data_IF_743355930870
#
_entry.id   IF_743355930870
#
_cell.length_a   1.000
_cell.length_b   1.000
_cell.length_c   1.000
_cell.angle_alpha   90.00
_cell.angle_beta   90.00
_cell.angle_gamma   90.00
#
_symmetry.space_group_name_H-M   'P 1'
#
loop_
_entity.id
_entity.type
_entity.pdbx_description
1 polymer ?
#
# COMPACT_ATOMS: atom_id res chain seq x y z
N UNK A 1 -4.72 6.17 -3.25
CA UNK A 1 -4.11 5.44 -4.12
C UNK A 1 -2.86 5.80 -4.69
N UNK A 2 -2.07 4.66 -4.64
CA UNK A 2 -0.34 4.99 -5.73
C UNK A 2 -0.69 4.73 -7.05
N UNK A 3 0.50 5.14 -7.78
CA UNK A 3 0.64 4.93 -8.92
C UNK A 3 0.91 3.64 -9.24
N UNK A 4 0.11 2.39 -9.91
CA UNK A 4 0.55 1.02 -9.86
C UNK A 4 0.46 0.44 -11.44
N UNK A 5 1.37 -0.79 -11.96
CA UNK A 5 1.11 -1.03 -13.23
C UNK A 5 0.29 -1.88 -13.27
N UNK A 6 0.00 -2.03 -14.08
CA UNK A 6 -1.38 -2.79 -14.61
C UNK A 6 -2.65 -2.83 -13.53
N UNK A 7 -2.77 -1.62 -12.99
CA UNK A 7 -3.86 -1.39 -12.12
C UNK A 7 -5.19 -1.03 -12.78
N UNK A 8 -5.81 -2.32 -12.39
CA UNK A 8 -7.63 -2.17 -12.81
C UNK A 8 -8.01 -1.21 -12.52
N UNK A 9 -7.91 0.13 -12.42
CA UNK A 9 -8.93 1.11 -12.21
C UNK A 9 -9.96 0.94 -12.80
N UNK A 10 -9.69 1.47 -14.46
CA UNK A 10 -10.27 1.62 -15.47
C UNK A 10 -11.52 0.41 -15.73
N UNK A 11 -11.36 -1.11 -14.90
CA UNK A 11 -12.18 -2.02 -15.22
C UNK A 11 -12.82 -2.26 -13.80
N UNK A 12 -12.51 -1.95 -12.94
CA UNK A 12 -13.11 -2.62 -11.51
C UNK A 12 -14.28 -2.61 -11.61
N UNK A 13 -14.79 -1.27 -11.83
CA UNK A 13 -16.88 -1.46 -11.45
C UNK A 13 -17.14 -2.61 -12.83
N UNK A 14 -16.50 -2.52 -13.70
CA UNK A 14 -17.20 -3.95 -14.57
C UNK A 14 -16.40 -5.27 -14.14
N UNK A 15 -15.55 -5.60 -13.59
CA UNK A 15 -15.16 -6.46 -12.83
C UNK A 15 -16.30 -6.89 -11.78
N UNK A 16 -16.69 -5.88 -11.16
CA UNK A 16 -16.96 -5.66 -9.70
C UNK A 16 -18.61 -6.46 -10.40
N UNK A 17 -19.22 -5.55 -11.13
CA UNK A 17 -20.64 -5.89 -11.78
C UNK A 17 -20.70 -7.42 -12.59
N UNK A 18 -19.54 -7.79 -13.21
CA UNK A 18 -19.90 -9.58 -13.41
C UNK A 18 -19.69 -10.09 -12.15
N UNK A 19 -18.93 -9.82 -11.46
CA UNK A 19 -18.54 -10.43 -9.84
C UNK A 19 -19.89 -10.79 -8.95
N UNK A 20 -20.57 -9.46 -8.87
CA UNK A 20 -21.54 -9.81 -7.98
C UNK A 20 -22.96 -10.35 -8.96
N UNK A 21 -23.33 -10.31 -10.03
CA UNK A 21 -24.34 -10.89 -11.04
C UNK A 21 -24.06 -12.83 -10.39
N UNK A 22 -23.02 -12.91 -9.96
CA UNK A 22 -22.17 -14.45 -9.34
C UNK A 22 -23.51 -15.24 -8.42
N UNK A 23 -23.91 -14.08 -7.46
CA UNK A 23 -24.44 -13.91 -6.22
C UNK A 23 -23.12 -14.64 -5.54
N UNK A 24 -22.28 -14.10 -5.34
CA UNK A 24 -20.88 -14.95 -4.69
C UNK A 24 -21.11 -14.09 -3.38
N UNK A 25 -20.88 -14.67 -2.08
CA UNK A 25 -20.63 -14.21 -0.78
C UNK A 25 -19.02 -13.97 -0.43
N UNK A 26 -18.24 -14.94 -0.69
CA UNK A 26 -16.89 -14.93 -0.99
C UNK A 26 -16.09 -15.02 -1.85
N UNK A 27 -15.12 -14.16 -1.91
CA UNK A 27 -13.86 -13.95 -2.76
C UNK A 27 -12.94 -14.28 -2.93
N UNK A 28 -11.89 -14.51 -3.48
CA UNK A 28 -10.47 -14.59 -3.25
C UNK A 28 -9.82 -13.60 -4.47
N UNK A 29 -9.16 -12.95 -4.22
CA UNK A 29 -8.09 -12.48 -4.79
C UNK A 29 -6.43 -12.55 -4.52
N UNK A 30 -6.02 -13.30 -5.30
CA UNK A 30 -4.99 -13.72 -5.29
C UNK A 30 -3.85 -13.29 -6.16
N UNK A 31 -3.48 -11.99 -6.34
CA UNK A 31 -3.14 -11.38 -6.83
C UNK A 31 -2.88 -9.79 -6.89
N UNK A 32 -3.43 -9.52 -4.94
CA UNK A 32 -4.24 -8.17 -4.86
C UNK A 32 -3.55 -7.13 -4.96
N UNK A 33 -2.19 -7.06 -5.26
CA UNK A 33 -0.95 -5.81 -5.57
C UNK A 33 -1.91 -4.13 -4.52
N UNK A 34 -2.21 -3.32 -5.18
CA UNK A 34 -2.76 -2.33 -4.59
C UNK A 34 -4.35 -2.57 -4.52
N UNK A 35 -4.74 -4.12 -4.04
CA UNK A 35 -5.85 -4.34 -3.68
C UNK A 35 -7.87 -3.26 -4.26
N UNK A 36 -7.11 -3.24 -5.91
CA UNK A 36 -8.28 -2.52 -6.25
C UNK A 36 -9.31 -3.27 -6.33
N UNK A 37 -8.87 -4.36 -6.98
CA UNK A 37 -10.68 -5.16 -7.08
C UNK A 37 -10.66 -5.71 -5.88
N UNK A 38 -9.97 -6.15 -5.02
CA UNK A 38 -10.70 -6.55 -3.41
C UNK A 38 -11.54 -5.43 -3.23
N UNK A 39 -11.16 -4.04 -3.01
CA UNK A 39 -12.16 -3.14 -2.64
C UNK A 39 -13.53 -2.95 -3.03
N UNK A 40 -13.42 -3.41 -4.61
CA UNK A 40 -14.63 -3.05 -5.33
C UNK A 40 -15.14 -4.66 -5.24
N UNK A 41 -15.15 -5.84 -4.93
CA UNK A 41 -15.79 -6.79 -3.86
C UNK A 41 -16.17 -6.48 -2.75
N UNK A 42 -15.27 -6.45 -1.68
CA UNK A 42 -15.63 -5.74 -0.63
C UNK A 42 -16.98 -4.19 -0.73
N UNK A 43 -16.71 -3.72 -1.56
CA UNK A 43 -17.55 -2.56 -1.64
C UNK A 43 -19.36 -2.73 -1.81
N UNK A 44 -19.36 -4.17 -2.19
CA UNK A 44 -20.26 -5.28 -2.99
C UNK A 44 -20.74 -5.98 -2.07
N UNK A 45 -20.41 -5.47 -1.00
CA UNK A 45 -20.42 -6.80 0.45
C UNK A 45 -20.09 -8.36 0.32
N UNK A 46 -19.18 -8.20 -0.44
CA UNK A 46 -18.62 -9.48 -0.20
C UNK A 46 -17.68 -10.04 0.93
N UNK A 47 -17.03 -10.50 1.62
CA UNK A 47 -15.90 -11.24 2.43
C UNK A 47 -15.02 -11.68 1.23
N UNK A 48 -14.21 -10.43 1.21
CA UNK A 48 -13.02 -11.01 0.42
C UNK A 48 -11.65 -11.58 1.38
N UNK A 49 -10.91 -12.32 0.74
CA UNK A 49 -9.95 -12.64 1.14
C UNK A 49 -8.99 -11.90 -0.01
N UNK A 50 -7.81 -11.25 0.48
CA UNK A 50 -6.70 -10.73 -0.23
C UNK A 50 -5.47 -10.78 -0.20
N UNK A 51 -4.53 -11.84 -1.12
CA UNK A 51 -3.33 -12.12 -1.33
C UNK A 51 -2.30 -11.36 -1.93
N UNK A 52 -1.10 -11.27 -1.55
CA UNK A 52 0.50 -11.24 -2.26
C UNK A 52 1.14 -11.70 -1.94
N UNK A 53 2.39 -11.63 -2.85
CA UNK A 53 3.32 -11.87 -2.20
C UNK A 53 4.29 -10.52 -1.48
N UNK A 54 3.89 -9.59 -1.79
CA UNK A 54 4.19 -8.31 -1.43
C UNK A 54 3.94 -7.65 -0.14
N UNK A 55 4.79 -7.39 0.47
CA UNK A 55 4.68 -6.90 1.95
C UNK A 55 4.16 -5.01 2.11
N UNK A 56 3.82 -4.34 0.81
CA UNK A 56 3.24 -3.15 0.50
C UNK A 56 2.02 -3.71 0.39
N UNK A 57 1.47 -4.35 -0.30
CA UNK A 57 0.25 -5.15 -0.94
C UNK A 57 -0.61 -5.43 0.20
N UNK A 58 0.38 -6.73 1.47
CA UNK A 58 -0.23 -6.88 2.60
C UNK A 58 -0.84 -5.85 3.39
N UNK A 59 0.31 -4.77 3.70
CA UNK A 59 -0.36 -3.41 4.47
C UNK A 59 -1.61 -2.66 3.55
N UNK A 60 -1.46 -2.42 2.24
CA UNK A 60 -2.68 -2.29 1.80
C UNK A 60 -4.51 -3.26 2.19
N UNK A 61 -3.50 -4.40 1.87
CA UNK A 61 -5.08 -5.87 2.06
C UNK A 61 -5.47 -5.83 3.46
N UNK A 62 -4.95 -4.83 4.43
CA UNK A 62 -5.01 -5.12 6.16
C UNK A 62 -5.74 -3.44 6.29
N UNK A 63 -5.34 -2.19 5.73
CA UNK A 63 -5.79 -1.45 5.51
C UNK A 63 -7.25 -1.50 4.84
N UNK A 64 -7.28 -2.07 3.50
CA UNK A 64 -8.39 -1.82 2.78
C UNK A 64 -9.63 -2.69 2.90
N UNK A 65 -8.92 -4.07 2.97
CA UNK A 65 -10.30 -4.93 3.10
C UNK A 65 -9.82 -5.79 4.17
N UNK A 66 -9.13 -5.80 4.74
CA UNK A 66 -9.39 -6.48 6.19
C UNK A 66 -10.13 -5.68 7.56
N UNK A 67 -9.34 -4.01 7.47
CA UNK A 67 -10.22 -3.44 8.29
C UNK A 67 -11.85 -3.28 8.05
N UNK A 68 -12.43 -3.35 8.73
CA UNK A 68 -14.00 -3.06 8.79
C UNK A 68 -13.83 -1.10 9.47
N UNK A 69 -14.67 -0.45 8.13
CA UNK A 69 -14.64 0.70 8.53
C UNK A 69 -15.58 1.24 10.17
N UNK A 70 -16.84 0.44 10.02
CA UNK A 70 -17.13 0.93 11.10
C UNK A 70 -16.74 0.16 12.59
N UNK A 71 -15.56 -0.97 12.75
CA UNK A 71 -14.75 -1.11 13.42
C UNK A 71 -13.66 -0.30 14.31
N UNK A 72 -13.03 0.73 13.67
CA UNK A 72 -12.51 1.49 13.54
C UNK A 72 -12.74 2.96 14.48
N UNK A 73 -11.66 3.40 15.66
CA UNK A 73 -11.76 4.36 16.56
C UNK A 73 -11.17 5.67 15.24
N UNK A 74 -12.14 6.39 14.73
CA UNK A 74 -11.49 7.72 13.98
C UNK A 74 -11.08 8.68 14.66
N UNK A 75 -11.34 9.25 15.94
CA UNK A 75 -10.67 10.19 16.70
C UNK A 75 -9.22 9.65 17.14
N UNK A 76 -9.09 8.52 17.06
CA UNK A 76 -7.65 8.14 17.43
C UNK A 76 -6.93 7.54 16.02
N UNK A 77 -7.53 7.80 14.92
CA UNK A 77 -6.65 7.44 13.99
C UNK A 77 -6.33 8.74 13.40
N UNK A 78 -7.41 9.69 13.56
CA UNK A 78 -6.90 11.64 13.51
C UNK A 78 -5.92 11.85 14.27
N UNK A 79 -5.82 11.65 15.48
CA UNK A 79 -5.23 11.99 16.11
C UNK A 79 -3.70 11.51 16.25
N UNK A 80 -3.55 10.23 15.57
CA UNK A 80 -2.07 9.59 15.13
C UNK A 80 -1.53 9.97 14.00
N UNK A 81 -2.54 10.67 13.02
CA UNK A 81 -2.15 11.15 11.97
C UNK A 81 -1.91 12.65 11.69
N UNK A 82 -2.42 13.59 13.01
CA UNK A 82 -2.12 14.65 13.44
C UNK A 82 -0.64 14.97 13.82
N UNK A 83 -0.33 13.72 14.80
CA UNK A 83 0.59 13.57 15.67
C UNK A 83 1.85 13.72 14.72
N UNK A 84 1.33 12.35 13.75
CA UNK A 84 2.68 11.89 12.90
C UNK A 84 3.00 13.32 11.63
N UNK A 85 2.28 14.40 11.44
CA UNK A 85 2.26 15.33 10.87
C UNK A 85 3.06 16.75 11.10
N UNK A 86 3.26 16.49 12.68
CA UNK A 86 4.09 17.64 13.51
C UNK A 86 5.02 16.99 13.96
N UNK A 87 5.59 15.86 14.00
CA UNK A 87 6.85 15.55 13.82
C UNK A 87 7.99 16.48 13.41
N UNK A 88 9.10 16.90 14.44
CA UNK A 88 9.81 17.05 13.43
C UNK A 88 10.76 16.44 12.60
N UNK A 89 11.23 16.92 11.20
CA UNK A 89 11.97 16.63 10.38
C UNK A 89 13.17 15.46 10.92
N UNK A 90 13.91 14.51 11.09
CA UNK A 90 14.77 13.68 10.98
C UNK A 90 15.28 13.24 9.84
N UNK A 91 16.62 12.91 9.44
CA UNK A 91 17.47 12.44 8.58
C UNK A 91 18.01 11.19 8.97
N UNK A 92 17.11 10.24 7.93
CA UNK A 92 17.39 8.14 8.09
C UNK A 92 17.95 8.04 7.15
N UNK A 93 17.65 6.24 6.71
CA UNK A 93 17.86 5.88 5.66
C UNK A 93 17.10 6.51 4.37
N UNK A 94 15.92 6.94 4.44
CA UNK A 94 14.98 7.71 3.41
C UNK A 94 15.75 8.91 2.90
N UNK A 95 16.38 10.19 3.38
CA UNK A 95 16.64 10.72 3.44
C UNK A 95 17.94 10.57 2.50
N UNK A 96 18.77 9.54 2.96
CA UNK A 96 20.31 9.55 2.66
C UNK A 96 20.21 9.07 1.16
N UNK A 97 19.16 7.42 0.74
CA UNK A 97 19.25 6.92 0.16
C UNK A 97 18.70 7.00 -1.29
N UNK A 98 16.80 7.47 -0.92
CA UNK A 98 16.44 7.76 -2.01
C UNK A 98 16.20 9.55 -2.20
N UNK A 99 17.28 10.43 -1.63
CA UNK A 99 17.08 11.81 -1.50
C UNK A 99 18.03 12.81 -1.70
N UNK A 100 19.39 12.13 -1.21
CA UNK A 100 20.57 12.89 -1.28
C UNK A 100 21.52 11.95 -2.44
N UNK A 101 21.52 10.48 -2.43
CA UNK A 101 22.31 9.78 -3.40
C UNK A 101 21.31 9.31 -4.47
N UNK A 102 20.17 9.96 -4.20
CA UNK A 102 19.01 9.54 -5.74
C UNK A 102 18.12 10.85 -5.46
N UNK A 103 17.31 10.67 -6.66
CA UNK A 103 16.05 11.62 -6.51
C UNK A 103 14.58 11.38 -6.56
N UNK A 104 14.54 10.28 -5.93
CA UNK A 104 13.43 9.47 -5.46
C UNK A 104 11.85 10.60 -4.64
N UNK A 105 12.74 11.16 -3.46
CA UNK A 105 11.62 12.36 -3.22
C UNK A 105 13.11 13.36 -2.83
N UNK A 106 11.89 14.75 -2.71
CA UNK A 106 13.21 15.53 -2.15
C UNK A 106 13.78 15.56 -0.42
N UNK A 107 14.65 15.98 -0.17
CA UNK A 107 15.05 15.88 1.18
C UNK A 107 14.38 16.37 2.14
N UNK A 108 13.62 17.39 1.94
CA UNK A 108 12.30 17.74 3.23
C UNK A 108 11.45 17.01 3.56
N UNK A 109 10.89 16.17 2.54
CA UNK A 109 9.82 15.27 2.35
C UNK A 109 10.48 13.73 3.11
N UNK A 110 12.02 13.27 1.97
CA UNK A 110 12.91 12.36 2.77
C UNK A 110 12.70 12.49 4.67
N UNK A 111 13.13 13.53 5.40
CA UNK A 111 13.04 13.66 6.73
C UNK A 111 11.85 13.64 7.56
N UNK A 112 10.66 14.19 6.78
CA UNK A 112 9.63 13.24 7.19
C UNK A 112 8.72 12.59 7.17
N UNK A 113 9.39 11.76 6.06
CA UNK A 113 9.36 10.05 5.71
C UNK A 113 9.59 9.23 7.21
N UNK A 114 10.97 9.76 7.35
CA UNK A 114 11.85 8.82 8.40
C UNK A 114 11.54 9.61 9.46
N UNK A 115 11.02 10.36 10.01
CA UNK A 115 10.47 10.89 11.13
C UNK A 115 9.14 10.18 11.47
N UNK A 116 8.23 10.11 10.57
CA UNK A 116 6.69 9.42 10.74
C UNK A 116 6.94 7.90 10.98
N UNK A 117 8.05 7.76 9.99
CA UNK A 117 7.96 5.95 10.24
C UNK A 117 8.64 5.53 10.87
N UNK A 118 9.28 6.00 11.91
CA UNK A 118 9.89 6.13 13.25
C UNK A 118 9.14 5.44 13.91
N UNK A 119 8.20 6.70 13.87
CA UNK A 119 7.02 7.04 14.71
C UNK A 119 6.52 5.54 14.70
N UNK A 120 5.93 5.17 13.39
CA UNK A 120 4.84 4.18 13.54
C UNK A 120 5.81 3.17 14.28
N UNK A 121 6.94 2.56 13.75
CA UNK A 121 7.51 1.44 13.95
C UNK A 121 7.42 1.49 15.65
N UNK A 122 7.56 2.20 16.10
CA UNK A 122 7.75 2.51 18.21
C UNK A 122 7.33 2.49 18.88
N UNK A 123 5.50 3.68 18.13
CA UNK A 123 4.27 3.34 19.24
C UNK A 123 2.80 2.67 18.46
N UNK A 124 3.03 2.40 17.15
CA UNK A 124 1.60 1.37 16.51
C UNK A 124 1.77 -0.16 16.18
N UNK A 125 3.40 -0.36 16.14
CA UNK A 125 3.77 -1.80 15.54
C UNK A 125 3.18 -2.78 16.22
N UNK A 126 2.36 -3.66 15.55
CA UNK A 126 1.82 -4.95 15.90
C UNK A 126 0.08 -4.72 16.07
N UNK A 127 -0.38 -3.03 16.11
CA UNK A 127 -1.59 -2.63 16.20
C UNK A 127 -2.42 -2.24 15.56
N UNK A 128 -3.72 -2.21 15.67
CA UNK A 128 -4.62 -2.25 14.34
C UNK A 128 -4.72 -0.59 13.46
N UNK A 129 -4.09 0.04 13.86
CA UNK A 129 -3.78 1.55 13.27
C UNK A 129 -2.45 1.14 12.60
N UNK A 130 -1.50 0.27 12.75
CA UNK A 130 -0.28 0.95 11.89
C UNK A 130 -0.79 0.47 10.73
N UNK A 131 -1.12 -0.40 9.90
CA UNK A 131 -1.50 -0.87 8.37
C UNK A 131 -1.98 0.71 7.88
N UNK A 132 -2.99 2.09 8.63
CA UNK A 132 -3.65 2.27 8.45
C UNK A 132 -2.52 3.49 8.07
N UNK A 133 -1.52 3.64 9.38
CA UNK A 133 -0.71 4.66 8.93
C UNK A 133 0.52 4.79 8.39
N UNK A 134 0.91 3.27 8.18
CA UNK A 134 1.73 2.55 6.73
C UNK A 134 0.70 3.00 5.47
N UNK A 135 -0.04 2.71 5.38
CA UNK A 135 -0.93 3.16 4.12
C UNK A 135 -1.16 4.47 3.55
N UNK A 136 -1.40 5.52 4.41
CA UNK A 136 -1.58 6.71 4.76
C UNK A 136 0.10 7.12 4.31
N UNK A 137 1.12 6.86 4.59
CA UNK A 137 2.93 7.42 4.94
C UNK A 137 2.80 7.19 3.25
N UNK A 138 2.57 6.05 2.84
CA UNK A 138 3.11 5.63 1.35
C UNK A 138 2.18 5.92 0.26
N UNK A 139 1.08 6.22 0.58
CA UNK A 139 0.21 7.12 -0.65
C UNK A 139 0.62 8.81 -0.48
N UNK A 140 1.16 9.35 0.68
CA UNK A 140 1.92 10.50 1.11
C UNK A 140 2.76 10.67 -0.18
N UNK A 141 4.07 9.20 0.22
CA UNK A 141 4.93 9.32 -0.10
C UNK A 141 5.06 9.40 -1.88
N UNK A 142 3.97 8.68 -2.43
CA UNK A 142 3.61 8.75 -3.48
C UNK A 142 3.37 9.93 -4.40
N UNK A 143 2.31 10.47 -3.75
CA UNK A 143 1.73 12.31 -4.26
C UNK A 143 3.20 12.80 -4.21
N UNK A 144 4.10 13.17 -3.59
CA UNK A 144 5.43 13.83 -3.47
C UNK A 144 6.72 13.69 -4.15
N UNK A 145 6.42 12.35 -4.78
CA UNK A 145 7.53 11.85 -5.71
C UNK A 145 7.97 11.64 -6.65
N UNK A 146 9.26 11.79 -7.35
CA UNK A 146 10.06 12.36 -8.49
C UNK A 146 9.86 11.17 -9.51
N UNK A 147 9.73 10.51 -9.66
CA UNK A 147 9.55 9.00 -11.09
C UNK A 147 8.45 9.28 -11.81
N UNK A 148 8.51 8.49 -12.96
CA UNK A 148 7.12 8.58 -13.63
C UNK A 148 5.95 7.50 -13.44
N UNK A 149 6.27 7.06 -12.12
CA UNK A 149 4.68 5.95 -11.25
C UNK A 149 5.60 4.07 -11.28
N UNK A 150 6.94 4.52 -11.94
CA UNK A 150 8.05 3.15 -11.39
C UNK A 150 9.08 3.65 -10.73
N UNK A 151 9.63 3.05 -10.35
CA UNK A 151 11.10 3.61 -9.01
C UNK A 151 12.14 2.96 -9.61
N UNK A 152 11.82 2.19 -10.61
CA UNK A 152 13.44 1.81 -11.66
C UNK A 152 14.05 3.55 -11.60
N UNK A 153 13.52 4.26 -11.79
CA UNK A 153 14.28 5.31 -12.28
C UNK A 153 13.52 6.78 -11.83
N UNK A 154 14.50 8.14 -11.40
CA UNK A 154 14.04 9.15 -11.11
C UNK A 154 14.42 9.83 -12.18
N UNK A 155 13.28 11.35 -12.16
CA UNK A 155 13.77 12.27 -13.23
C UNK A 155 15.23 13.27 -13.05
N UNK A 156 15.62 14.00 -14.01
CA UNK A 156 17.07 14.35 -13.91
C UNK A 156 16.63 15.92 -13.00
N UNK A 157 15.52 16.25 -12.76
CA UNK A 157 15.01 17.54 -12.34
C UNK A 157 14.17 17.37 -11.42
N UNK A 158 13.92 17.79 -10.23
CA UNK A 158 12.49 17.54 -9.16
C UNK A 158 11.53 17.46 -10.01
N UNK A 159 10.44 16.80 -9.62
CA UNK A 159 9.04 16.55 -10.05
C UNK A 159 8.19 17.91 -9.69
N UNK A 160 7.51 18.84 -10.26
CA UNK A 160 6.97 19.24 -9.52
C UNK A 160 6.18 19.37 -8.41
N UNK A 161 5.35 18.21 -8.59
CA UNK A 161 5.12 17.62 -7.08
C UNK A 161 5.90 17.38 -5.95
N UNK A 162 7.06 17.07 -6.57
CA UNK A 162 8.36 16.62 -5.40
C UNK A 162 8.54 17.62 -4.26
N UNK A 163 8.10 18.98 -5.01
CA UNK A 163 8.15 20.20 -3.51
C UNK A 163 7.32 20.42 -2.87
N UNK A 164 6.20 19.76 -3.18
CA UNK A 164 5.03 20.10 -2.28
C UNK A 164 5.47 19.03 -1.25
N UNK A 165 4.78 19.73 0.09
CA UNK A 165 4.78 19.50 1.41
C UNK A 165 4.20 18.01 0.99
N UNK A 166 4.97 17.09 2.38
CA UNK A 166 4.26 15.64 2.33
C UNK A 166 3.24 15.71 3.36
N UNK A 167 1.94 15.85 2.95
CA UNK A 167 0.48 15.52 3.40
C UNK A 167 0.06 13.99 3.99
N UNK A 168 -0.11 13.58 5.52
CA UNK A 168 -0.45 12.50 5.75
C UNK A 168 -1.94 12.33 5.77
N UNK A 169 -3.11 11.60 5.40
CA UNK A 169 -4.44 11.54 5.31
C UNK A 169 -5.14 10.28 5.80
N UNK A 170 -6.23 10.52 6.05
CA UNK A 170 -7.00 9.08 6.22
C UNK A 170 -7.21 8.55 4.97
N UNK A 171 -7.10 6.87 4.90
CA UNK A 171 -7.24 5.66 3.90
C UNK A 171 -8.51 5.93 3.83
N UNK A 172 -9.55 5.68 2.49
CA UNK A 172 -11.03 5.42 2.22
C UNK A 172 -11.46 4.05 2.43
N UNK A 173 -11.50 3.99 4.23
CA UNK A 173 -11.72 2.86 4.57
C UNK A 173 -13.04 2.40 4.13
N UNK A 174 -13.55 0.62 4.11
CA UNK A 174 -14.46 0.27 3.79
C UNK A 174 -15.40 -0.44 4.53
N UNK A 175 -16.36 -0.47 4.94
CA UNK A 175 -17.68 -1.39 5.62
C UNK A 175 -17.31 -2.82 5.51
N UNK A 176 -17.51 -3.53 6.25
CA UNK A 176 -17.17 -5.32 6.11
C UNK A 176 -16.02 -5.76 6.43
N UNK A 177 -16.00 -7.07 6.27
CA UNK A 177 -14.63 -7.59 6.59
C UNK A 177 -14.61 -7.88 5.97
N UNK A 178 -13.10 -8.75 5.72
CA UNK A 178 -12.43 -9.31 4.59
C UNK A 178 -10.91 -10.03 5.50
N UNK A 179 -10.07 -10.44 4.88
CA UNK A 179 -8.88 -10.97 5.04
C UNK A 179 -7.73 -10.50 4.45
N UNK A 180 -6.09 -10.21 4.53
CA UNK A 180 -5.50 -10.35 4.18
C UNK A 180 -4.17 -11.05 4.88
N UNK A 181 -3.59 -12.29 3.65
CA UNK A 181 -2.81 -12.71 3.67
C UNK A 181 -1.47 -12.84 2.62
N UNK A 182 0.06 -12.68 2.91
CA UNK A 182 0.80 -12.52 2.28
C UNK A 182 1.35 -14.25 2.13
N UNK A 183 1.37 -14.31 0.81
CA UNK A 183 2.58 -15.75 0.37
C UNK A 183 2.23 -15.94 -1.09
N UNK A 184 2.93 -17.07 -1.41
CA UNK A 184 2.67 -17.39 -2.98
C UNK A 184 1.51 -17.94 -3.33
N UNK A 185 0.50 -16.98 -4.39
CA UNK A 185 -0.12 -17.84 -4.88
C UNK A 185 -0.28 -19.20 -4.78
N UNK A 186 0.57 -19.97 -5.17
CA UNK A 186 0.12 -21.18 -5.97
C UNK A 186 0.26 -22.21 -4.44
N UNK A 187 1.03 -21.84 -3.67
CA UNK A 187 1.82 -22.21 -2.35
C UNK A 187 -0.42 -22.06 -1.28
N UNK A 188 -0.56 -20.83 -1.27
CA UNK A 188 -1.66 -20.27 -0.58
C UNK A 188 -3.16 -20.73 -1.47
N UNK A 189 -3.16 -21.40 -2.46
CA UNK A 189 -4.19 -22.16 -3.15
C UNK A 189 -4.55 -23.36 -2.67
N UNK A 190 -3.60 -23.90 -1.83
CA UNK A 190 -3.74 -25.00 -1.81
C UNK A 190 -4.10 -25.24 0.11
N UNK A 191 -4.48 -24.25 0.54
CA UNK A 191 -4.79 -23.64 1.96
C UNK A 191 -5.81 -23.05 2.84
N UNK A 192 -5.90 -22.09 1.64
CA UNK A 192 -7.06 -20.58 2.25
C UNK A 192 -8.31 -21.70 2.24
N UNK A 193 -8.72 -22.99 1.50
CA UNK A 193 -9.98 -23.27 1.74
C UNK A 193 -10.76 -22.94 0.77
N UNK A 194 -12.47 -23.41 0.57
CA UNK A 194 -13.39 -23.16 -0.42
C UNK A 194 -13.36 -21.46 -0.96
N UNK A 195 -13.88 -20.89 -1.82
CA UNK A 195 -14.64 -19.79 -2.06
C UNK A 195 -15.40 -19.70 -3.24
N UNK A 196 -16.51 -18.85 -3.14
CA UNK A 196 -17.67 -19.13 -4.05
C UNK A 196 -16.84 -18.43 -5.47
N UNK A 197 -16.18 -17.40 -5.23
CA UNK A 197 -15.86 -16.60 -6.55
C UNK A 197 -14.11 -16.53 -6.41
N UNK A 198 -13.49 -16.91 -7.74
CA UNK A 198 -11.85 -16.35 -7.59
C UNK A 198 -11.49 -15.26 -8.43
N UNK A 199 -10.67 -14.35 -8.00
CA UNK A 199 -9.72 -13.64 -9.25
C UNK A 199 -8.71 -13.75 -9.46
N UNK A 200 -8.01 -13.94 -10.59
CA UNK A 200 -6.96 -14.20 -11.00
C UNK A 200 -6.41 -13.48 -11.88
N UNK A 201 -5.23 -12.54 -11.99
CA UNK A 201 -4.65 -11.88 -12.93
C UNK A 201 -3.19 -11.22 -12.27
N UNK A 202 -2.18 -12.69 -12.54
CA UNK A 202 -0.93 -12.92 -12.33
C UNK A 202 -0.11 -11.79 -13.52
N UNK A 203 1.26 -11.22 -13.08
CA UNK A 203 1.78 -10.86 -13.86
C UNK A 203 1.93 -11.10 -15.12
N UNK A 204 2.14 -10.54 -16.19
CA UNK A 204 2.12 -10.65 -17.60
C UNK A 204 3.89 -10.70 -18.16
N UNK A 205 4.52 -10.63 -17.20
CA UNK A 205 5.93 -11.10 -17.57
C UNK A 205 7.11 -11.18 -16.34
N UNK A 206 7.91 -11.33 -16.63
CA UNK A 206 9.47 -11.82 -16.00
C UNK A 206 9.97 -10.66 -15.12
N UNK A 207 9.46 -9.42 -15.53
CA UNK A 207 9.88 -8.39 -14.65
C UNK A 207 9.64 -7.94 -13.34
N UNK A 208 9.83 -8.42 -12.20
CA UNK A 208 9.87 -8.72 -10.92
C UNK A 208 8.54 -7.67 -10.27
N UNK A 209 8.20 -7.09 -10.10
CA UNK A 209 7.47 -6.00 -9.59
C UNK A 209 8.01 -5.64 -8.41
N UNK A 210 8.47 -6.47 -7.81
CA UNK A 210 9.41 -5.54 -6.31
C UNK A 210 10.33 -4.68 -6.96
N UNK A 211 10.87 -4.69 -7.91
CA UNK A 211 12.19 -4.14 -8.81
C UNK A 211 11.25 -2.63 -9.09
N UNK A 212 9.98 -2.56 -8.93
CA UNK A 212 9.14 -1.16 -9.31
C UNK A 212 8.72 -0.52 -8.52
N UNK A 213 8.74 -1.81 -7.13
CA UNK A 213 7.94 -0.81 -6.16
C UNK A 213 8.82 -1.16 -5.03
N UNK A 214 9.98 -0.90 -4.85
CA UNK A 214 10.75 -1.55 -3.87
C UNK A 214 11.22 -0.26 -2.76
N UNK A 215 10.85 1.01 -3.12
CA UNK A 215 10.92 1.96 -1.97
C UNK A 215 9.71 1.26 -1.19
N UNK A 216 8.52 1.12 -1.38
CA UNK A 216 7.21 0.24 -0.63
C UNK A 216 7.18 -0.49 0.29
N UNK A 217 8.34 -1.60 -0.86
CA UNK A 217 9.22 -2.81 0.24
C UNK A 217 9.77 -2.07 1.49
N UNK A 218 10.64 -1.32 1.34
CA UNK A 218 11.83 -0.83 2.27
C UNK A 218 10.99 0.03 3.04
N UNK A 219 9.77 0.60 2.89
CA UNK A 219 9.53 1.73 3.94
C UNK A 219 8.21 0.77 4.98
N UNK A 220 8.16 -0.08 4.47
CA UNK A 220 7.06 -1.41 4.91
C UNK A 220 8.03 -2.17 6.01
N UNK A 221 9.05 -2.52 5.53
CA UNK A 221 9.92 -3.84 6.09
C UNK A 221 10.55 -2.39 7.09
N UNK A 222 11.10 -1.51 6.89
CA UNK A 222 11.54 -0.67 7.47
C UNK A 222 13.08 -1.11 7.98
N UNK A 223 13.68 -1.07 6.56
CA UNK A 223 14.92 -2.07 6.83
C UNK A 223 15.65 -1.29 6.25
N UNK A 224 17.06 -1.65 6.27
CA UNK A 224 18.14 -0.37 5.80
C UNK A 224 19.03 -1.28 4.67
N UNK A 225 18.33 -1.45 3.49
CA UNK A 225 19.26 -2.66 2.72
C UNK A 225 20.24 -2.13 1.98
N UNK A 226 21.52 -2.26 2.25
CA UNK A 226 23.00 -2.06 1.67
C UNK A 226 23.16 -1.68 -0.31
N UNK A 227 21.96 -2.64 -0.85
CA UNK A 227 21.97 -1.92 -1.90
C UNK A 227 20.01 -1.88 -2.42
N UNK A 228 20.12 -0.57 -2.95
CA UNK A 228 18.53 -0.74 -3.67
C UNK A 228 19.03 -0.18 -4.99
N UNK A 229 17.60 -1.24 -5.93
CA UNK A 229 17.35 -1.63 -7.42
C UNK A 229 18.84 -2.52 -7.84
N UNK A 230 18.05 -3.30 -8.95
CA UNK A 230 19.04 -4.50 -8.97
C UNK A 230 20.05 -3.89 -10.74
#
# INVERSE_FOLDING_TARGET
MIKYLGSKRRLATVIGELCAATGAHTAIDLFTGTTRIAQELKRRGMHVTACDSARYSEVFARCYVETDAAGVDSAALGEALAHLSTLPPVDGYVTETFCRASRFFHPDNGARIDAARDEIARSFAGGPLEPLLLTSLIEAADRVDSTTGVQMAYVKQWASRALRPLELREPELLEGGGRAVRGDAIELAQRLGPFDLAYLDPPYNQHRYFTNYHIWETLVAWDAPAHYGV
#
